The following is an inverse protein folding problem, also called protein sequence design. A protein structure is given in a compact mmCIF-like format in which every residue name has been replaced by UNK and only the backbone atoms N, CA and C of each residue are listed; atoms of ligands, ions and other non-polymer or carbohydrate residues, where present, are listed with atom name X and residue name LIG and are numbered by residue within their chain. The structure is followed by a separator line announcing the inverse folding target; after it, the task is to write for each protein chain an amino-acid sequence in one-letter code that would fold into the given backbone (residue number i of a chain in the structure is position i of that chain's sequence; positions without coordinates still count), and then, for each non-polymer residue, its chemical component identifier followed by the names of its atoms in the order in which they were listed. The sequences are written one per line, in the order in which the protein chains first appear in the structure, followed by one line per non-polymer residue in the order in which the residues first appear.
data_IF_700251828731
#
_entry.id   IF_700251828731
#
_cell.length_a   1.000
_cell.length_b   1.000
_cell.length_c   1.000
_cell.angle_alpha   90.00
_cell.angle_beta   90.00
_cell.angle_gamma   90.00
#
_symmetry.space_group_name_H-M   'P 1'
#
loop_
_entity.id
_entity.type
_entity.pdbx_description
1 polymer ?
#
# COMPACT_ATOMS: atom_id res chain seq x y z
N UNK A 1 -118.42 -36.88 -34.60
CA UNK A 1 -117.58 -36.88 -33.66
C UNK A 1 -116.47 -38.11 -33.30
N UNK A 2 -115.90 -38.80 -34.64
CA UNK A 2 -114.94 -40.06 -34.35
C UNK A 2 -113.55 -39.93 -35.04
N UNK A 3 -113.26 -38.50 -35.76
CA UNK A 3 -111.88 -38.32 -36.43
C UNK A 3 -111.03 -37.85 -35.72
N UNK A 4 -111.50 -36.77 -34.51
CA UNK A 4 -110.29 -35.86 -33.59
C UNK A 4 -109.94 -36.76 -32.67
N UNK A 5 -110.23 -37.79 -31.70
CA UNK A 5 -109.98 -39.03 -31.29
C UNK A 5 -108.55 -39.56 -31.41
N UNK A 6 -109.12 -40.72 -33.05
CA UNK A 6 -107.53 -40.84 -33.55
C UNK A 6 -106.80 -40.39 -33.94
N UNK A 7 -106.80 -38.98 -33.95
CA UNK A 7 -105.45 -37.86 -34.18
C UNK A 7 -105.15 -37.56 -33.07
N UNK A 8 -105.76 -36.98 -31.39
CA UNK A 8 -104.97 -36.97 -30.66
C UNK A 8 -104.33 -38.17 -29.66
N UNK A 9 -104.94 -39.05 -30.33
CA UNK A 9 -103.64 -40.58 -30.46
C UNK A 9 -102.29 -40.99 -30.62
N UNK A 10 -102.48 -40.51 -31.68
CA UNK A 10 -101.26 -40.75 -32.58
C UNK A 10 -100.64 -39.48 -32.13
N UNK A 11 -100.69 -38.26 -32.24
CA UNK A 11 -100.20 -36.99 -31.69
C UNK A 11 -99.17 -38.23 -30.20
N UNK A 12 -100.29 -38.07 -29.30
CA UNK A 12 -99.43 -38.06 -27.95
C UNK A 12 -98.57 -39.57 -28.10
N UNK A 13 -98.74 -40.67 -28.78
CA UNK A 13 -97.55 -41.62 -29.02
C UNK A 13 -96.67 -41.30 -29.63
N UNK A 14 -96.85 -40.24 -30.85
CA UNK A 14 -96.13 -39.35 -31.74
C UNK A 14 -94.75 -38.33 -30.38
N UNK A 15 -95.81 -37.57 -29.32
CA UNK A 15 -95.03 -36.93 -27.80
C UNK A 15 -93.89 -37.60 -27.46
N UNK A 16 -94.73 -38.83 -27.07
CA UNK A 16 -94.32 -39.83 -26.13
C UNK A 16 -93.15 -40.45 -27.02
N UNK A 17 -92.87 -40.33 -27.81
CA UNK A 17 -91.54 -41.18 -28.44
C UNK A 17 -90.41 -39.86 -28.66
N UNK A 18 -90.69 -38.78 -28.68
CA UNK A 18 -90.13 -37.97 -28.63
C UNK A 18 -89.44 -37.52 -27.26
N UNK A 19 -90.41 -37.60 -26.35
CA UNK A 19 -89.90 -37.34 -25.06
C UNK A 19 -88.74 -38.73 -24.59
N UNK A 20 -89.32 -39.81 -24.79
CA UNK A 20 -88.50 -41.04 -24.42
C UNK A 20 -87.36 -40.90 -24.83
N UNK A 21 -86.78 -40.52 -26.32
CA UNK A 21 -85.83 -40.57 -26.93
C UNK A 21 -85.03 -39.74 -26.51
N UNK A 22 -85.87 -38.05 -25.91
CA UNK A 22 -84.96 -36.79 -25.95
C UNK A 22 -84.34 -37.00 -24.69
N UNK A 23 -85.04 -38.18 -23.52
CA UNK A 23 -85.20 -38.57 -22.17
C UNK A 23 -83.70 -39.76 -22.33
N UNK A 24 -83.00 -40.34 -23.18
CA UNK A 24 -81.85 -41.06 -23.46
C UNK A 24 -80.87 -40.06 -24.36
N UNK A 25 -81.18 -39.26 -24.97
CA UNK A 25 -80.31 -38.52 -25.00
C UNK A 25 -79.80 -37.38 -23.68
N UNK A 26 -80.85 -37.05 -23.03
CA UNK A 26 -80.20 -36.55 -22.34
C UNK A 26 -79.26 -36.78 -20.90
N UNK A 27 -79.93 -38.35 -20.89
CA UNK A 27 -78.94 -39.29 -19.90
C UNK A 27 -77.80 -39.68 -20.31
N UNK A 28 -77.53 -39.63 -21.74
CA UNK A 28 -76.15 -39.56 -22.54
C UNK A 28 -75.38 -38.73 -22.08
N UNK A 29 -75.69 -37.20 -22.28
CA UNK A 29 -75.33 -36.12 -21.86
C UNK A 29 -74.80 -35.95 -20.48
N UNK A 30 -75.44 -36.22 -19.57
CA UNK A 30 -75.46 -36.27 -18.17
C UNK A 30 -74.36 -37.77 -17.92
N UNK A 31 -74.75 -38.72 -18.48
CA UNK A 31 -73.62 -39.48 -18.25
C UNK A 31 -71.98 -38.74 -18.46
N UNK A 32 -72.45 -38.49 -20.26
CA UNK A 32 -70.78 -37.73 -20.79
C UNK A 32 -69.98 -36.63 -20.12
N UNK A 33 -70.99 -36.00 -19.20
CA UNK A 33 -70.56 -34.74 -18.73
C UNK A 33 -69.88 -35.37 -16.99
N UNK A 34 -69.91 -36.45 -16.45
CA UNK A 34 -69.78 -37.02 -15.43
C UNK A 34 -68.38 -37.79 -15.76
N UNK A 35 -68.43 -37.99 -16.70
CA UNK A 35 -67.25 -38.86 -17.02
C UNK A 35 -65.90 -37.56 -17.13
N UNK A 36 -66.00 -36.58 -17.99
CA UNK A 36 -65.22 -35.46 -18.30
C UNK A 36 -64.93 -34.56 -16.71
N UNK A 37 -65.99 -34.56 -15.92
CA UNK A 37 -65.61 -34.62 -14.71
C UNK A 37 -64.50 -34.77 -13.92
N UNK A 38 -64.11 -36.18 -14.16
CA UNK A 38 -62.86 -36.63 -13.60
C UNK A 38 -61.87 -36.58 -14.72
N UNK A 39 -60.28 -35.78 -14.52
CA UNK A 39 -59.40 -35.67 -15.27
C UNK A 39 -58.90 -36.84 -15.70
N UNK A 40 -58.46 -38.09 -15.32
CA UNK A 40 -58.18 -39.38 -15.92
C UNK A 40 -59.18 -40.22 -16.62
N UNK A 41 -60.25 -40.07 -16.43
CA UNK A 41 -61.61 -40.59 -17.23
C UNK A 41 -61.94 -39.65 -18.42
N UNK A 42 -61.52 -38.35 -18.86
CA UNK A 42 -61.83 -37.83 -19.68
C UNK A 42 -60.77 -37.86 -20.73
N UNK A 43 -59.44 -38.11 -20.27
CA UNK A 43 -58.52 -38.13 -20.84
C UNK A 43 -58.85 -39.64 -21.82
N UNK A 44 -58.77 -40.66 -20.87
CA UNK A 44 -59.16 -42.10 -21.77
C UNK A 44 -60.33 -42.07 -22.42
N UNK A 45 -61.63 -41.18 -22.19
CA UNK A 45 -62.44 -40.80 -23.43
C UNK A 45 -62.44 -40.23 -24.80
N UNK A 46 -61.21 -39.30 -24.24
CA UNK A 46 -61.33 -38.36 -25.99
C UNK A 46 -59.82 -39.32 -26.30
N UNK A 47 -59.24 -40.03 -25.71
CA UNK A 47 -58.36 -40.85 -26.20
C UNK A 47 -56.71 -40.02 -26.26
N UNK A 48 -56.64 -39.07 -25.13
CA UNK A 48 -56.05 -38.72 -25.23
C UNK A 48 -54.72 -39.42 -24.24
N UNK A 49 -53.44 -39.30 -24.41
CA UNK A 49 -52.15 -40.13 -24.29
C UNK A 49 -51.27 -39.15 -23.68
N UNK A 50 -50.92 -39.61 -22.82
CA UNK A 50 -49.17 -39.32 -22.26
C UNK A 50 -48.13 -39.49 -22.61
N UNK A 51 -47.18 -39.04 -23.69
CA UNK A 51 -45.94 -39.07 -24.24
C UNK A 51 -45.06 -38.53 -23.26
N UNK A 52 -43.83 -39.10 -22.88
CA UNK A 52 -42.79 -38.79 -21.81
C UNK A 52 -41.70 -37.37 -22.62
N UNK A 53 -42.19 -37.51 -24.38
CA UNK A 53 -40.89 -36.60 -24.71
C UNK A 53 -42.29 -35.31 -25.17
N UNK A 54 -43.65 -35.57 -25.86
CA UNK A 54 -44.07 -34.27 -25.79
C UNK A 54 -45.42 -33.84 -25.22
N UNK A 55 -45.10 -34.64 -23.92
CA UNK A 55 -46.64 -34.39 -23.06
C UNK A 55 -47.95 -35.24 -23.42
N UNK A 56 -49.37 -34.50 -23.51
CA UNK A 56 -50.29 -35.10 -24.13
C UNK A 56 -50.42 -34.58 -25.18
N UNK A 57 -51.18 -36.17 -26.11
CA UNK A 57 -51.36 -36.59 -27.43
C UNK A 57 -52.65 -36.64 -27.78
N UNK A 58 -53.37 -36.09 -28.51
CA UNK A 58 -54.84 -36.16 -29.01
C UNK A 58 -55.15 -37.72 -29.69
N UNK A 59 -56.35 -38.20 -29.56
CA UNK A 59 -56.56 -39.72 -30.34
C UNK A 59 -56.00 -39.31 -31.81
N UNK A 60 -56.07 -37.86 -32.58
CA UNK A 60 -54.93 -37.72 -34.10
C UNK A 60 -53.94 -37.60 -34.34
N UNK A 61 -53.35 -37.98 -32.57
CA UNK A 61 -51.75 -38.01 -33.08
C UNK A 61 -51.25 -36.12 -32.74
N UNK A 62 -51.93 -35.33 -31.99
CA UNK A 62 -51.64 -33.99 -32.28
C UNK A 62 -51.13 -33.40 -30.93
N UNK A 63 -50.47 -33.12 -31.00
CA UNK A 63 -49.44 -32.40 -29.68
C UNK A 63 -50.60 -31.59 -28.78
N UNK A 64 -50.75 -31.09 -27.76
CA UNK A 64 -51.40 -30.62 -26.37
C UNK A 64 -50.73 -28.69 -27.38
N UNK A 65 -49.55 -29.01 -27.18
CA UNK A 65 -48.92 -27.20 -27.57
C UNK A 65 -49.68 -26.85 -29.06
N UNK A 66 -49.95 -27.76 -29.98
CA UNK A 66 -51.15 -27.08 -31.39
C UNK A 66 -52.37 -27.43 -31.22
N UNK A 67 -53.06 -27.39 -29.50
CA UNK A 67 -54.65 -27.23 -29.79
C UNK A 67 -54.72 -25.85 -30.13
N UNK A 68 -55.57 -25.88 -31.23
CA UNK A 68 -56.87 -24.36 -31.61
C UNK A 68 -57.08 -23.74 -30.29
N UNK A 69 -56.74 -22.55 -29.98
CA UNK A 69 -57.56 -21.77 -28.88
C UNK A 69 -59.15 -21.57 -29.40
N UNK A 70 -59.26 -21.39 -30.55
CA UNK A 70 -60.80 -21.17 -30.78
C UNK A 70 -61.20 -22.45 -31.42
N UNK A 71 -62.84 -21.72 -31.18
CA UNK A 71 -63.77 -22.95 -31.48
C UNK A 71 -63.98 -22.62 -32.83
N UNK A 72 -63.60 -23.98 -33.76
CA UNK A 72 -64.26 -24.24 -34.79
C UNK A 72 -65.20 -25.42 -34.68
N UNK A 73 -66.62 -25.27 -35.03
CA UNK A 73 -67.24 -26.24 -34.90
C UNK A 73 -67.93 -27.11 -35.97
N UNK A 74 -67.31 -26.46 -36.86
CA UNK A 74 -67.23 -27.13 -38.44
C UNK A 74 -66.87 -28.40 -38.77
N UNK A 75 -66.05 -28.80 -38.09
CA UNK A 75 -65.01 -29.88 -38.32
C UNK A 75 -64.72 -31.46 -37.45
N UNK A 76 -65.91 -31.94 -36.45
CA UNK A 76 -66.53 -33.17 -36.00
C UNK A 76 -67.03 -34.12 -36.50
N UNK A 77 -65.88 -35.28 -36.23
CA UNK A 77 -66.24 -36.51 -37.32
C UNK A 77 -66.87 -37.23 -36.73
N UNK A 78 -68.15 -37.92 -37.26
CA UNK A 78 -70.03 -37.90 -36.77
C UNK A 78 -69.58 -39.29 -36.42
N UNK A 79 -68.87 -40.23 -35.57
CA UNK A 79 -68.71 -41.45 -35.59
C UNK A 79 -69.99 -42.19 -34.51
N UNK A 80 -69.72 -41.07 -33.99
CA UNK A 80 -70.72 -41.94 -32.55
C UNK A 80 -72.05 -41.70 -32.65
N UNK A 81 -72.24 -40.92 -33.26
CA UNK A 81 -74.23 -40.65 -33.13
C UNK A 81 -74.40 -41.65 -34.43
N UNK A 82 -74.06 -42.14 -35.48
CA UNK A 82 -74.42 -43.17 -36.67
C UNK A 82 -74.84 -44.41 -35.65
N UNK A 83 -74.08 -44.47 -34.52
CA UNK A 83 -74.26 -45.72 -33.79
C UNK A 83 -75.72 -45.85 -33.15
N UNK A 84 -76.23 -44.58 -32.56
CA UNK A 84 -77.05 -44.26 -31.92
C UNK A 84 -78.64 -44.23 -32.97
N UNK A 85 -78.33 -43.89 -34.17
CA UNK A 85 -79.33 -44.23 -35.45
C UNK A 85 -79.47 -45.45 -35.71
N UNK A 86 -78.59 -46.41 -35.34
CA UNK A 86 -78.57 -47.49 -36.34
C UNK A 86 -79.44 -48.25 -35.05
N UNK A 87 -79.18 -47.57 -33.39
CA UNK A 87 -80.17 -49.02 -32.65
C UNK A 87 -81.20 -48.25 -32.61
N UNK A 88 -82.00 -46.90 -33.05
CA UNK A 88 -83.28 -46.09 -32.84
C UNK A 88 -84.17 -46.83 -33.89
N UNK A 89 -83.34 -46.97 -35.31
CA UNK A 89 -83.90 -47.44 -36.57
C UNK A 89 -84.63 -48.80 -36.17
N UNK A 90 -84.25 -49.64 -35.52
CA UNK A 90 -84.93 -51.15 -34.95
C UNK A 90 -86.36 -50.87 -34.75
N UNK A 91 -86.71 -49.84 -34.41
CA UNK A 91 -88.39 -49.82 -34.04
C UNK A 91 -88.82 -49.16 -34.73
N UNK A 92 -89.89 -49.84 -36.06
CA UNK A 92 -90.47 -49.15 -37.12
C UNK A 92 -91.66 -47.97 -37.15
N UNK A 93 -91.57 -47.57 -38.27
CA UNK A 93 -92.55 -46.48 -38.12
C UNK A 93 -92.32 -45.08 -38.20
N UNK A 94 -91.26 -44.71 -38.90
CA UNK A 94 -90.81 -42.99 -38.80
C UNK A 94 -91.82 -42.60 -39.74
N UNK A 95 -92.59 -41.76 -39.41
CA UNK A 95 -93.73 -41.01 -39.61
C UNK A 95 -92.67 -39.98 -40.63
N UNK A 96 -93.12 -38.84 -41.34
CA UNK A 96 -92.39 -38.00 -42.45
C UNK A 96 -92.41 -36.84 -41.42
N UNK A 97 -92.77 -36.59 -40.60
CA UNK A 97 -92.53 -35.11 -39.29
C UNK A 97 -91.72 -35.50 -38.45
N UNK A 98 -91.27 -36.65 -38.13
CA UNK A 98 -90.16 -36.78 -37.04
C UNK A 98 -88.71 -36.62 -37.21
N UNK A 99 -88.46 -37.05 -38.54
CA UNK A 99 -87.23 -37.03 -39.24
C UNK A 99 -86.53 -35.41 -38.90
N UNK A 100 -86.71 -34.37 -39.17
CA UNK A 100 -86.50 -32.99 -38.82
C UNK A 100 -86.06 -32.28 -37.03
N UNK A 101 -87.20 -32.61 -36.85
CA UNK A 101 -87.01 -32.61 -35.04
C UNK A 101 -86.01 -33.44 -34.31
N UNK A 102 -85.81 -34.95 -34.78
CA UNK A 102 -85.03 -35.80 -34.65
C UNK A 102 -83.42 -35.43 -34.75
N UNK A 103 -83.04 -35.21 -35.91
CA UNK A 103 -82.30 -34.40 -36.47
C UNK A 103 -81.87 -33.27 -35.73
N UNK A 104 -82.34 -32.26 -35.39
CA UNK A 104 -82.23 -31.40 -35.22
C UNK A 104 -81.72 -31.50 -33.25
N UNK A 105 -82.04 -32.27 -32.84
CA UNK A 105 -82.38 -32.96 -31.16
C UNK A 105 -80.39 -33.54 -31.40
N UNK A 106 -80.57 -34.45 -32.21
CA UNK A 106 -78.99 -34.99 -32.64
C UNK A 106 -77.91 -34.35 -32.98
N UNK A 107 -78.20 -33.71 -33.44
CA UNK A 107 -77.44 -31.78 -33.70
C UNK A 107 -76.88 -31.17 -32.46
N UNK A 108 -78.00 -30.59 -31.76
CA UNK A 108 -77.94 -30.02 -30.14
C UNK A 108 -77.41 -30.94 -29.48
N UNK A 109 -77.15 -32.44 -29.60
CA UNK A 109 -76.75 -32.97 -28.41
C UNK A 109 -75.23 -33.49 -29.16
N UNK A 110 -74.71 -33.11 -30.48
CA UNK A 110 -73.72 -33.51 -30.73
C UNK A 110 -72.72 -31.99 -30.29
N UNK A 111 -73.05 -31.08 -30.98
CA UNK A 111 -73.14 -29.67 -30.72
C UNK A 111 -72.52 -29.32 -28.86
N UNK A 112 -73.47 -29.53 -28.09
CA UNK A 112 -73.01 -30.01 -26.77
C UNK A 112 -71.75 -30.62 -26.07
N UNK A 113 -72.25 -31.96 -27.02
CA UNK A 113 -70.93 -32.71 -26.92
C UNK A 113 -69.22 -32.49 -27.00
N UNK A 114 -69.58 -31.56 -27.78
CA UNK A 114 -68.12 -31.23 -28.85
C UNK A 114 -67.77 -30.00 -27.99
N UNK A 115 -68.86 -29.33 -27.32
CA UNK A 115 -68.75 -28.14 -26.61
C UNK A 115 -67.83 -28.55 -25.20
N UNK A 116 -68.65 -29.27 -24.85
CA UNK A 116 -68.28 -30.22 -23.77
C UNK A 116 -66.16 -30.43 -23.74
N UNK A 117 -66.16 -31.18 -24.77
CA UNK A 117 -64.98 -32.10 -25.37
C UNK A 117 -63.57 -30.43 -25.47
N UNK A 118 -64.11 -29.49 -25.95
CA UNK A 118 -63.18 -28.37 -26.27
C UNK A 118 -62.99 -27.98 -25.04
N UNK A 119 -63.84 -27.64 -24.07
CA UNK A 119 -63.95 -27.24 -23.34
C UNK A 119 -62.90 -27.76 -22.63
N UNK A 120 -62.98 -29.00 -21.93
CA UNK A 120 -61.88 -29.89 -21.52
C UNK A 120 -60.20 -30.05 -21.88
N UNK A 121 -60.49 -29.74 -22.82
CA UNK A 121 -58.47 -29.98 -23.78
C UNK A 121 -58.36 -28.35 -23.41
N UNK A 122 -59.33 -27.33 -23.58
CA UNK A 122 -59.00 -25.92 -23.04
C UNK A 122 -58.35 -25.89 -21.37
N UNK A 123 -59.04 -26.70 -20.22
CA UNK A 123 -59.02 -27.08 -19.29
C UNK A 123 -57.49 -27.36 -18.61
N UNK A 124 -57.34 -28.57 -19.56
CA UNK A 124 -56.19 -29.23 -19.98
C UNK A 124 -55.04 -29.16 -20.13
N UNK A 125 -54.72 -28.27 -20.97
CA UNK A 125 -53.88 -26.92 -21.40
C UNK A 125 -53.48 -25.72 -20.28
N UNK A 126 -54.71 -25.14 -20.08
CA UNK A 126 -54.81 -24.31 -19.15
C UNK A 126 -53.97 -25.18 -17.37
N UNK A 127 -54.49 -25.58 -17.29
CA UNK A 127 -53.55 -26.85 -16.02
C UNK A 127 -51.95 -27.32 -16.25
N UNK A 128 -52.16 -27.46 -17.79
CA UNK A 128 -50.77 -27.66 -17.55
C UNK A 128 -49.62 -26.36 -17.50
N UNK A 129 -50.13 -25.86 -18.56
CA UNK A 129 -49.37 -24.38 -18.73
C UNK A 129 -48.88 -23.92 -17.02
N UNK A 130 -50.35 -23.49 -15.88
CA UNK A 130 -50.10 -23.36 -15.17
C UNK A 130 -49.18 -23.86 -14.30
N UNK A 131 -48.82 -25.47 -14.19
CA UNK A 131 -47.66 -26.36 -13.94
C UNK A 131 -46.65 -25.71 -13.85
N UNK A 132 -46.45 -26.01 -15.35
CA UNK A 132 -44.77 -25.63 -15.96
C UNK A 132 -44.61 -23.85 -15.56
N UNK A 133 -45.48 -22.99 -15.60
CA UNK A 133 -45.28 -21.92 -15.03
C UNK A 133 -44.65 -21.87 -13.77
N UNK A 134 -45.49 -22.35 -12.82
CA UNK A 134 -45.39 -23.02 -11.40
C UNK A 134 -43.93 -23.61 -11.49
N UNK A 135 -43.66 -24.38 -11.94
CA UNK A 135 -42.38 -25.18 -12.25
C UNK A 135 -41.05 -24.25 -12.40
N UNK A 136 -41.44 -23.14 -13.38
CA UNK A 136 -40.24 -22.16 -13.89
C UNK A 136 -40.23 -21.24 -12.74
N UNK A 137 -41.21 -20.37 -11.78
CA UNK A 137 -40.64 -19.36 -10.70
C UNK A 137 -39.99 -19.94 -9.98
N UNK A 138 -40.35 -21.48 -9.47
CA UNK A 138 -39.79 -22.23 -8.50
C UNK A 138 -38.33 -22.41 -9.01
N UNK A 139 -37.99 -22.96 -10.16
CA UNK A 139 -36.37 -22.82 -10.25
C UNK A 139 -35.92 -21.80 -10.45
N UNK A 140 -36.36 -20.42 -10.87
CA UNK A 140 -36.08 -18.98 -10.76
C UNK A 140 -35.55 -18.88 -9.60
N UNK A 141 -36.57 -18.83 -8.75
CA UNK A 141 -36.34 -18.90 -7.01
C UNK A 141 -35.42 -19.08 -6.79
N UNK A 142 -35.11 -20.55 -6.80
CA UNK A 142 -33.65 -21.51 -6.29
C UNK A 142 -32.46 -20.76 -7.22
N UNK A 143 -32.46 -20.26 -7.91
CA UNK A 143 -31.05 -19.74 -8.95
C UNK A 143 -31.14 -18.24 -7.85
N UNK A 144 -32.43 -17.34 -8.44
CA UNK A 144 -31.47 -16.63 -7.18
C UNK A 144 -31.55 -16.43 -6.06
N UNK A 145 -31.96 -17.34 -5.38
CA UNK A 145 -31.40 -17.64 -4.15
C UNK A 145 -29.51 -17.55 -3.72
N UNK A 146 -29.30 -18.53 -4.88
CA UNK A 146 -27.79 -18.87 -5.31
C UNK A 146 -27.05 -17.51 -5.72
N UNK A 147 -27.20 -17.38 -6.44
CA UNK A 147 -27.50 -15.74 -7.26
C UNK A 147 -26.84 -14.54 -5.84
N UNK A 148 -27.83 -14.59 -5.23
CA UNK A 148 -27.80 -13.96 -3.88
C UNK A 148 -26.72 -14.00 -2.65
N UNK A 149 -26.71 -15.38 -2.63
CA UNK A 149 -25.38 -16.08 -1.64
C UNK A 149 -24.01 -16.11 -2.48
N UNK A 150 -24.00 -16.02 -3.73
CA UNK A 150 -22.65 -15.26 -4.09
C UNK A 150 -22.08 -14.46 -4.05
N UNK A 151 -23.21 -12.98 -4.05
CA UNK A 151 -23.25 -12.06 -4.05
C UNK A 151 -22.86 -11.13 -2.76
N UNK A 152 -23.28 -12.03 -1.76
CA UNK A 152 -22.76 -11.66 -0.44
C UNK A 152 -22.16 -12.24 0.05
N UNK A 153 -21.37 -13.83 -0.58
CA UNK A 153 -20.12 -14.25 -0.38
C UNK A 153 -18.51 -12.95 -1.54
N UNK A 154 -18.93 -12.70 -2.24
CA UNK A 154 -18.25 -11.64 -3.29
C UNK A 154 -18.17 -10.29 -2.18
N UNK A 155 -18.95 -9.75 -1.87
CA UNK A 155 -19.16 -8.50 -0.87
C UNK A 155 -18.20 -9.00 0.14
N UNK A 156 -18.29 -9.51 0.88
CA UNK A 156 -17.72 -10.00 2.37
C UNK A 156 -16.03 -10.17 1.28
N UNK A 157 -15.30 -10.51 0.62
CA UNK A 157 -14.35 -10.36 0.06
C UNK A 157 -13.97 -9.21 -0.19
N UNK A 158 -14.59 -8.99 -1.04
CA UNK A 158 -14.26 -7.65 -1.37
C UNK A 158 -14.03 -6.11 -0.08
N UNK A 159 -14.82 -6.41 0.91
CA UNK A 159 -15.10 -5.66 2.40
C UNK A 159 -13.68 -6.65 3.22
N UNK A 160 -12.72 -7.33 2.47
CA UNK A 160 -11.56 -7.97 3.27
C UNK A 160 -10.81 -7.31 2.80
N UNK A 161 -10.59 -7.51 1.30
CA UNK A 161 -9.73 -6.92 0.19
C UNK A 161 -9.55 -4.99 0.53
N UNK A 162 -10.71 -4.80 0.67
CA UNK A 162 -10.77 -3.01 1.75
C UNK A 162 -9.64 -2.86 2.86
N UNK A 163 -9.86 -3.63 3.39
CA UNK A 163 -9.30 -3.93 4.96
C UNK A 163 -7.89 -4.06 4.56
N UNK A 164 -7.62 -4.68 3.24
CA UNK A 164 -6.41 -5.60 3.21
C UNK A 164 -5.35 -3.96 2.52
N UNK A 165 -6.06 -3.50 1.62
CA UNK A 165 -5.30 -2.37 1.09
C UNK A 165 -5.12 -0.92 1.87
N UNK A 166 -5.93 -0.83 3.03
CA UNK A 166 -5.91 0.23 4.47
C UNK A 166 -4.74 -0.21 5.19
N UNK A 167 -4.80 -1.05 5.31
CA UNK A 167 -3.58 -1.77 6.29
C UNK A 167 -2.54 -1.77 5.43
N UNK A 168 -1.98 -2.10 4.16
CA UNK A 168 -0.79 -1.94 3.67
C UNK A 168 -0.79 -0.79 2.94
N UNK A 169 -1.26 0.13 3.36
CA UNK A 169 -1.38 1.70 3.05
C UNK A 169 -1.29 2.52 4.03
N UNK A 170 -1.69 2.22 4.84
CA UNK A 170 -1.16 2.63 6.34
C UNK A 170 0.38 2.17 6.57
N UNK A 171 0.52 1.19 6.49
CA UNK A 171 2.14 0.41 6.61
C UNK A 171 3.10 1.14 5.57
N UNK A 172 2.85 1.37 3.99
CA UNK A 172 3.36 1.90 3.61
C UNK A 172 3.59 3.31 3.71
N UNK A 173 2.54 4.42 4.54
CA UNK A 173 3.27 5.59 4.77
C UNK A 173 3.90 5.76 6.32
N UNK A 174 3.84 4.60 7.23
CA UNK A 174 4.72 4.78 8.40
C UNK A 174 5.96 4.36 8.02
N UNK A 175 6.34 3.72 6.39
CA UNK A 175 7.56 3.50 6.16
C UNK A 175 8.08 4.94 5.33
N UNK A 176 7.62 5.00 4.58
CA UNK A 176 7.58 6.70 4.11
C UNK A 176 8.11 7.66 5.18
N UNK A 177 7.38 7.82 6.07
CA UNK A 177 7.79 8.51 6.97
C UNK A 177 9.21 8.29 8.11
N UNK A 178 9.81 7.02 8.39
CA UNK A 178 10.74 6.66 8.50
C UNK A 178 11.57 6.77 7.66
N UNK A 179 11.37 6.63 6.18
CA UNK A 179 12.61 7.28 5.17
C UNK A 179 12.73 8.51 4.76
N UNK A 180 11.67 9.54 5.30
CA UNK A 180 12.40 10.93 5.31
C UNK A 180 12.70 11.38 6.85
N UNK A 181 12.65 10.71 7.70
CA UNK A 181 13.29 10.92 8.73
C UNK A 181 14.66 10.77 9.44
N UNK A 182 14.68 9.32 8.40
CA UNK A 182 16.30 9.03 8.29
C UNK A 182 17.20 9.95 7.12
N UNK A 183 16.23 10.48 5.83
CA UNK A 183 17.38 11.51 5.13
C UNK A 183 17.90 12.71 5.78
N UNK A 184 16.56 13.01 6.68
CA UNK A 184 16.76 14.49 7.31
C UNK A 184 17.83 14.20 8.41
N UNK A 185 18.17 12.97 9.33
CA UNK A 185 19.22 12.41 10.16
C UNK A 185 20.40 12.68 9.37
N UNK A 186 20.49 11.95 8.34
CA UNK A 186 21.73 11.94 7.14
C UNK A 186 22.19 13.07 6.66
N UNK A 187 21.28 13.88 6.41
CA UNK A 187 21.95 15.42 6.06
C UNK A 187 22.31 16.30 7.57
N UNK A 188 21.72 15.87 8.49
CA UNK A 188 22.35 16.95 10.07
C UNK A 188 23.88 15.82 10.47
N UNK A 189 23.66 14.57 10.15
CA UNK A 189 25.40 14.07 9.92
C UNK A 189 26.27 14.39 8.89
N UNK A 190 25.90 14.91 7.67
CA UNK A 190 26.69 15.17 6.93
C UNK A 190 26.97 16.42 7.25
N UNK A 191 26.76 17.43 8.27
CA UNK A 191 26.36 18.70 7.73
C UNK A 191 27.31 18.58 9.24
N UNK A 192 27.28 17.84 10.22
CA UNK A 192 27.85 17.74 11.44
C UNK A 192 29.53 17.56 11.00
N UNK A 193 29.67 16.60 10.27
CA UNK A 193 30.90 15.80 9.89
C UNK A 193 31.57 17.14 8.87
N UNK A 194 30.88 17.92 8.05
CA UNK A 194 31.96 18.78 7.52
C UNK A 194 32.13 19.84 8.33
N UNK A 195 31.71 20.02 9.51
CA UNK A 195 32.21 20.97 10.46
C UNK A 195 33.01 21.01 11.12
N UNK A 196 33.27 19.44 11.12
CA UNK A 196 34.55 18.73 12.23
C UNK A 196 35.98 18.83 11.43
N UNK A 197 35.39 18.48 10.03
CA UNK A 197 36.14 18.62 8.86
C UNK A 197 37.03 20.18 9.18
N UNK A 198 36.05 20.99 8.74
CA UNK A 198 37.13 22.17 9.20
C UNK A 198 37.59 22.59 10.46
N UNK A 199 37.01 22.22 11.46
CA UNK A 199 37.69 22.70 12.68
C UNK A 199 39.24 21.67 13.02
N UNK A 200 39.00 20.33 12.33
CA UNK A 200 39.91 19.47 12.03
C UNK A 200 40.85 20.46 11.42
N UNK A 201 40.77 21.00 10.56
CA UNK A 201 41.60 22.15 9.23
C UNK A 201 42.06 22.93 10.16
N UNK A 202 41.58 23.59 10.71
CA UNK A 202 42.01 24.95 11.64
C UNK A 202 42.92 24.57 13.15
N UNK A 203 42.59 22.95 13.50
CA UNK A 203 43.62 22.39 14.54
C UNK A 203 45.04 22.31 13.79
N UNK A 204 45.03 21.70 12.76
CA UNK A 204 45.86 21.24 11.85
C UNK A 204 47.03 22.63 11.69
N UNK A 205 46.30 23.45 11.34
CA UNK A 205 47.17 24.82 11.45
C UNK A 205 47.87 25.26 12.38
N UNK A 206 47.14 25.57 13.28
CA UNK A 206 47.59 26.22 14.39
C UNK A 206 48.89 25.15 14.94
N UNK A 207 48.68 23.89 15.10
CA UNK A 207 49.92 22.89 15.11
C UNK A 207 50.82 23.51 14.42
N UNK A 208 50.77 23.89 12.92
CA UNK A 208 51.55 24.01 12.01
C UNK A 208 52.52 25.35 12.80
N UNK A 209 51.76 26.14 13.09
CA UNK A 209 52.00 27.65 13.66
C UNK A 209 52.77 27.81 15.02
N UNK A 210 52.09 26.49 15.52
CA UNK A 210 52.75 26.62 17.16
C UNK A 210 54.63 25.58 17.05
N UNK A 211 54.25 24.82 15.71
CA UNK A 211 55.76 24.00 15.71
C UNK A 211 56.78 24.93 15.37
N UNK A 212 56.55 26.39 14.38
CA UNK A 212 57.11 26.81 13.52
C UNK A 212 57.49 27.72 14.73
N UNK A 213 56.60 28.54 15.66
CA UNK A 213 57.01 28.74 17.00
C UNK A 213 58.36 28.41 17.72
N UNK A 214 57.82 27.15 17.91
CA UNK A 214 59.06 26.51 18.56
C UNK A 214 60.44 26.27 18.54
N UNK A 215 60.20 26.13 16.76
CA UNK A 215 61.33 26.08 15.91
C UNK A 215 62.03 27.54 15.99
N UNK A 216 61.49 28.39 15.98
CA UNK A 216 62.08 30.00 16.63
C UNK A 216 62.94 30.18 18.30
N UNK A 217 61.86 29.73 18.75
CA UNK A 217 62.18 29.68 20.55
C UNK A 217 63.81 28.82 20.46
N UNK A 218 63.65 27.65 19.81
CA UNK A 218 64.95 26.75 19.87
C UNK A 218 66.18 27.54 18.81
N UNK A 219 66.10 28.41 17.79
CA UNK A 219 67.36 29.28 17.30
C UNK A 219 67.46 30.36 18.22
N UNK A 220 66.53 31.37 19.24
CA UNK A 220 66.88 32.10 19.57
C UNK A 220 67.62 31.40 21.14
N UNK A 221 66.99 30.39 21.36
CA UNK A 221 68.00 29.72 22.78
C UNK A 221 69.35 29.18 22.48
N UNK A 222 69.44 28.65 20.99
CA UNK A 222 70.93 28.08 21.08
C UNK A 222 71.45 29.45 20.47
N UNK A 223 71.09 30.54 20.09
CA UNK A 223 72.11 31.88 20.03
C UNK A 223 72.44 32.82 21.18
N UNK A 224 71.44 32.19 22.45
CA UNK A 224 71.66 32.54 23.44
C UNK A 224 72.76 31.83 24.52
N UNK A 225 72.53 30.50 24.00
CA UNK A 225 73.90 29.51 24.60
C UNK A 225 75.12 29.99 23.95
N UNK A 226 75.29 30.45 22.57
CA UNK A 226 76.51 30.91 22.16
C UNK A 226 76.73 32.06 22.32
N UNK A 227 76.16 32.99 22.83
CA UNK A 227 76.53 33.99 23.53
C UNK A 227 76.90 34.07 25.04
N UNK A 228 76.59 33.33 25.52
CA UNK A 228 76.58 32.72 27.09
C UNK A 228 78.29 32.03 27.44
N UNK A 229 78.71 31.69 26.23
CA UNK A 229 80.09 30.71 26.41
C UNK A 229 81.08 32.07 25.91
N UNK A 230 80.67 33.14 24.88
CA UNK A 230 81.28 34.33 24.91
C UNK A 230 81.94 34.78 25.95
N UNK A 231 80.59 34.93 26.59
CA UNK A 231 80.77 35.63 28.30
C UNK A 231 81.78 35.23 28.80
N UNK A 232 81.76 33.97 29.06
CA UNK A 232 82.16 32.65 29.89
C UNK A 232 83.90 33.06 29.77
N UNK A 233 83.93 33.52 28.23
CA UNK A 233 85.34 33.60 27.55
C UNK A 233 86.30 34.71 27.95
N UNK A 234 85.26 36.33 27.91
CA UNK A 234 85.41 37.58 28.28
C UNK A 234 85.59 37.75 29.91
N UNK A 235 84.86 36.79 30.79
CA UNK A 235 85.22 36.50 32.42
C UNK A 235 86.35 36.46 32.19
N UNK A 236 87.09 35.08 31.83
CA UNK A 236 87.76 34.75 32.05
C UNK A 236 89.32 35.58 31.73
N UNK A 237 89.17 36.16 30.65
CA UNK A 237 89.96 37.28 30.11
C UNK A 237 89.97 38.17 31.31
N UNK A 238 88.95 38.98 31.62
CA UNK A 238 89.11 40.02 32.96
C UNK A 238 89.34 38.90 34.09
N UNK A 239 89.14 38.46 34.72
CA UNK A 239 90.26 37.20 35.58
C UNK A 239 91.39 37.52 35.32
N UNK A 240 92.21 37.03 34.15
CA UNK A 240 93.42 37.54 33.92
C UNK A 240 93.79 38.80 33.68
N UNK A 241 93.14 39.44 33.32
CA UNK A 241 93.69 41.06 33.65
C UNK A 241 94.16 41.57 34.51
N UNK A 242 92.53 41.38 35.10
CA UNK A 242 92.79 41.20 37.35
C UNK A 242 94.39 41.17 37.78
N UNK A 243 94.40 39.76 37.70
CA UNK A 243 95.89 39.36 38.05
C UNK A 243 96.78 39.83 37.80
N UNK A 244 97.36 40.20 36.11
CA UNK A 244 98.49 41.18 35.46
C UNK A 244 98.25 42.44 36.16
N UNK A 245 97.29 43.10 36.26
CA UNK A 245 96.86 44.35 36.98
C UNK A 245 97.42 44.50 38.54
N UNK A 246 97.28 43.40 39.18
CA UNK A 246 97.10 43.34 40.43
C UNK A 246 99.20 42.84 40.58
N UNK A 247 99.45 41.87 39.88
CA UNK A 247 100.93 42.05 39.52
C UNK A 247 101.63 43.09 39.14
N UNK A 248 100.84 44.20 38.26
CA UNK A 248 101.83 45.39 37.56
C UNK A 248 101.87 46.34 39.00
N UNK A 249 100.58 46.31 39.58
CA UNK A 249 101.19 47.60 41.09
C UNK A 249 102.12 46.89 41.75
N UNK A 250 102.24 45.96 41.98
CA UNK A 250 103.01 45.67 43.36
C UNK A 250 104.85 45.89 42.85
N UNK A 251 104.72 45.17 41.51
CA UNK A 251 106.06 45.45 41.12
C UNK A 251 106.70 47.06 40.99
N UNK A 252 105.20 47.99 40.84
CA UNK A 252 105.36 49.51 40.56
C UNK A 252 105.51 49.61 42.13
N UNK A 253 104.87 49.30 43.21
CA UNK A 253 104.65 49.39 44.05
C UNK A 253 106.57 49.64 45.10
N UNK A 254 107.58 48.31 44.42
CA UNK A 254 108.88 47.88 44.87
C UNK A 254 109.60 48.45 43.87
N UNK A 255 109.62 48.90 42.78
CA UNK A 255 110.58 49.70 42.10
C UNK A 255 109.99 51.58 42.51
N UNK A 256 108.88 52.07 42.78
CA UNK A 256 108.88 53.12 43.55
C UNK A 256 109.81 53.47 44.52
N UNK A 257 109.97 52.21 45.75
CA UNK A 257 110.43 52.46 46.88
C UNK A 257 111.88 52.13 46.70
N UNK A 258 112.76 51.42 46.02
CA UNK A 258 113.65 51.33 44.88
C UNK A 258 114.40 52.67 44.86
N UNK A 259 113.46 53.34 44.16
CA UNK A 259 113.65 54.73 43.64
C UNK A 259 113.97 55.67 45.22
N UNK A 260 112.32 55.67 45.71
CA UNK A 260 113.04 56.47 46.82
C UNK A 260 114.23 56.16 47.89
N UNK A 261 114.38 55.31 48.00
CA UNK A 261 116.02 54.58 48.54
C UNK A 261 117.14 54.98 48.16
N UNK A 262 117.20 55.01 46.32
CA UNK A 262 118.29 55.58 45.84
C UNK A 262 118.33 57.05 46.00
N UNK A 263 117.24 57.86 46.15
CA UNK A 263 116.77 59.45 46.49
C UNK A 263 117.36 59.43 47.46
N UNK A 264 117.24 58.97 48.57
CA UNK A 264 117.55 58.91 49.89
C UNK A 264 119.10 58.99 50.21
N UNK A 265 119.80 57.81 49.61
CA UNK A 265 121.04 57.40 49.00
C UNK A 265 121.95 58.83 48.37
N UNK A 266 121.51 59.24 47.42
CA UNK A 266 121.63 60.44 46.65
C UNK A 266 121.54 61.69 47.53
N UNK A 267 120.89 61.74 48.40
CA UNK A 267 120.84 63.08 49.22
C UNK A 267 121.78 62.67 50.21
N UNK A 268 122.12 61.81 50.73
CA UNK A 268 123.24 61.83 51.71
C UNK A 268 124.75 61.55 50.58
N UNK A 269 124.93 61.13 49.69
CA UNK A 269 125.87 61.42 48.94
C UNK A 269 126.41 62.77 48.84
N UNK A 270 125.08 63.46 48.46
CA UNK A 270 125.51 65.05 47.99
C UNK A 270 126.05 65.64 49.06
N UNK A 271 124.90 65.65 50.33
CA UNK A 271 125.59 66.57 51.57
C UNK A 271 126.80 66.05 52.21
N UNK A 272 127.59 64.77 51.81
CA UNK A 272 128.94 64.57 51.38
C UNK A 272 129.64 65.43 50.61
N UNK A 273 129.33 65.25 49.53
CA UNK A 273 130.50 66.12 48.55
C UNK A 273 130.24 67.44 49.02
N UNK A 274 129.03 67.96 49.29
CA UNK A 274 128.83 69.45 50.04
C UNK A 274 129.99 70.05 51.53
N UNK A 275 129.94 68.95 52.28
CA UNK A 275 130.68 68.86 53.43
C UNK A 275 132.66 68.45 52.50
N UNK A 276 132.39 67.76 51.60
CA UNK A 276 134.00 67.38 51.24
C UNK A 276 134.78 69.00 50.38
N UNK A 277 133.41 69.31 49.53
CA UNK A 277 133.78 70.78 48.83
C UNK A 277 133.95 72.06 50.08
N UNK A 278 133.46 72.31 51.13
CA UNK A 278 133.73 73.13 51.95
C UNK A 278 134.70 73.02 52.68
N UNK A 279 135.37 71.35 52.74
CA UNK A 279 136.47 71.17 53.74
C UNK A 279 137.73 71.72 52.74
N UNK A 280 137.49 70.95 51.63
CA UNK A 280 138.56 71.77 50.25
C UNK A 280 138.60 73.13 50.41
N UNK A 281 137.49 73.77 50.20
CA UNK A 281 138.01 75.57 50.82
C UNK A 281 138.36 75.90 51.27
N UNK A 282 137.70 75.26 52.79
CA UNK A 282 138.41 75.28 54.00
C UNK A 282 139.90 75.78 53.89
N UNK A 283 140.58 73.93 53.51
CA UNK A 283 141.97 73.60 53.31
C UNK A 283 142.80 74.72 52.26
N UNK A 284 142.11 75.09 51.30
CA UNK A 284 142.31 76.32 49.89
C UNK A 284 142.59 77.56 50.54
N UNK A 285 142.17 78.17 51.13
CA UNK A 285 142.02 79.20 52.05
C UNK A 285 142.95 79.22 53.27
N UNK A 286 143.39 78.08 53.58
CA UNK A 286 144.19 77.80 54.92
C UNK A 286 146.08 77.71 54.34
N UNK A 287 146.12 77.34 52.48
CA UNK A 287 146.80 77.31 51.46
C UNK A 287 147.58 78.14 51.20
N UNK A 288 146.39 79.50 50.70
CA UNK A 288 146.27 80.95 50.55
C UNK A 288 147.05 81.39 51.19
N UNK A 289 146.53 81.55 52.59
CA UNK A 289 146.83 82.53 54.06
C UNK A 289 148.35 81.97 54.26
N UNK A 290 148.78 80.26 54.27
CA UNK A 290 149.97 79.80 54.14
C UNK A 290 150.59 81.01 53.21
N UNK A 291 150.35 80.82 51.95
CA UNK A 291 151.80 81.50 51.07
C UNK A 291 151.51 82.97 51.17
N UNK A 292 150.51 83.94 51.69
CA UNK A 292 150.07 85.14 52.08
C UNK A 292 151.69 85.64 53.26
N UNK A 293 151.32 84.30 54.10
CA UNK A 293 152.09 84.49 55.10
C UNK A 293 153.85 84.24 55.36
N UNK A 294 154.14 82.98 53.99
CA UNK A 294 155.13 82.72 53.53
C UNK A 294 156.03 84.29 52.28
N UNK A 295 154.63 85.09 52.53
CA UNK A 295 155.22 86.41 51.25
C UNK A 295 155.76 87.16 51.80
N UNK A 296 155.72 87.62 53.36
CA UNK A 296 155.68 88.31 54.51
C UNK A 296 156.88 88.22 55.16
N UNK A 297 157.65 86.98 55.26
CA UNK A 297 158.89 86.66 55.82
C UNK A 297 159.76 86.27 54.30
#
# INVERSE_FOLDING_TARGET
MQESGKDAKKELELLWRRVKTTTTLLAYLESKARILTIPRLALASFGIKQSDVEGFIDRSGIPMSSWSTNVNLSNFDSREVETLLAINAQHGFLDEQDGPYMGEILNSVQTVTDVMEFLIKRVLVAESETSNAKQKVTSGQEEIKKKAIQIETMSEKLDQMDRFAMNTNSALNDMKQRVEELVEETSRQRQRAAENEQELTRVKQDFESLKSYVSSLISVRETLVSSEKQFQTIERLFERLVVKTTQLESEKMQKEAEVQKLMDENMKLSALVDKKEAQLLAMNEQCKVMALNASNI
#
